data_IF_291852872047
#
_entry.id   IF_291852872047
#
_cell.length_a   1.000
_cell.length_b   1.000
_cell.length_c   1.000
_cell.angle_alpha   90.00
_cell.angle_beta   90.00
_cell.angle_gamma   90.00
#
_symmetry.space_group_name_H-M   'P 1'
#
loop_
_entity.id
_entity.type
_entity.pdbx_description
1 polymer ?
#
# COMPACT_ATOMS: atom_id res chain seq x y z
N UNK A 1 -9.96 -16.44 10.08
CA UNK A 1 -11.36 -16.40 8.86
C UNK A 1 -12.82 -16.27 9.47
N UNK A 2 -13.21 -16.41 10.55
CA UNK A 2 -14.80 -16.12 11.56
C UNK A 2 -15.05 -14.39 11.19
N UNK A 3 -13.85 -13.69 11.41
CA UNK A 3 -13.53 -12.48 11.10
C UNK A 3 -14.04 -11.83 10.42
N UNK A 4 -13.57 -12.45 8.87
CA UNK A 4 -14.22 -12.01 7.60
C UNK A 4 -15.65 -12.60 7.49
N UNK A 5 -16.04 -13.91 7.87
CA UNK A 5 -16.70 -14.10 7.69
C UNK A 5 -18.22 -13.67 8.25
N UNK A 6 -18.02 -13.17 9.70
CA UNK A 6 -18.68 -12.04 10.09
C UNK A 6 -19.18 -10.45 9.56
N UNK A 7 -17.82 -10.47 9.09
CA UNK A 7 -18.13 -8.95 8.53
C UNK A 7 -18.80 -9.16 6.74
N UNK A 8 -18.31 -10.11 5.68
CA UNK A 8 -19.00 -10.31 4.79
C UNK A 8 -20.69 -10.90 5.45
N UNK A 9 -20.60 -11.38 6.28
CA UNK A 9 -22.45 -11.93 6.71
C UNK A 9 -23.12 -10.37 7.10
N UNK A 10 -22.46 -9.96 7.43
CA UNK A 10 -23.26 -8.43 7.53
C UNK A 10 -23.52 -7.47 6.31
N UNK A 11 -22.74 -8.13 5.43
CA UNK A 11 -23.35 -7.31 3.99
C UNK A 11 -22.11 -6.47 3.17
N UNK A 12 -20.98 -6.55 4.19
CA UNK A 12 -19.36 -5.89 3.59
C UNK A 12 -19.27 -5.81 2.11
N UNK A 13 -18.87 -5.26 1.39
CA UNK A 13 -18.81 -5.37 0.23
C UNK A 13 -17.41 -5.95 -0.24
N UNK A 14 -16.33 -6.11 0.64
CA UNK A 14 -14.66 -6.34 0.53
C UNK A 14 -14.01 -5.63 2.10
N UNK A 15 -12.74 -5.86 1.53
CA UNK A 15 -11.52 -5.94 2.42
C UNK A 15 -10.68 -5.07 1.56
N UNK A 16 -9.60 -4.26 2.32
CA UNK A 16 -8.63 -4.05 2.06
C UNK A 16 -7.72 -4.50 3.36
N UNK A 17 -6.82 -5.45 2.73
CA UNK A 17 -5.50 -6.64 3.78
C UNK A 17 -4.51 -5.66 3.92
N UNK A 18 -4.37 -5.15 5.49
CA UNK A 18 -3.39 -3.83 5.90
C UNK A 18 -1.71 -4.92 6.05
N UNK A 19 -1.03 -4.24 5.44
CA UNK A 19 0.54 -4.54 5.69
C UNK A 19 0.68 -6.36 5.36
N UNK A 20 0.12 -6.73 4.14
CA UNK A 20 0.06 -8.21 4.15
C UNK A 20 1.85 -8.29 4.05
N UNK A 21 2.58 -7.81 3.70
CA UNK A 21 4.09 -8.30 3.32
C UNK A 21 4.21 -8.70 5.36
N UNK A 22 3.71 -8.21 6.15
CA UNK A 22 4.48 -8.83 7.45
C UNK A 22 3.87 -9.56 8.36
N UNK A 23 3.08 -10.52 7.41
CA UNK A 23 2.04 -11.64 8.20
C UNK A 23 2.67 -12.60 8.51
N UNK A 24 4.34 -13.23 8.23
CA UNK A 24 4.76 -14.78 8.47
C UNK A 24 6.38 -14.16 8.66
N UNK A 25 6.83 -14.85 9.73
CA UNK A 25 8.65 -14.61 9.62
C UNK A 25 9.12 -15.74 9.87
N UNK A 26 10.78 -15.86 9.40
CA UNK A 26 11.17 -17.28 9.43
C UNK A 26 10.98 -17.75 10.90
N UNK A 27 10.66 -18.73 11.04
CA UNK A 27 10.45 -19.98 12.19
C UNK A 27 12.13 -20.26 12.64
N UNK A 28 13.04 -19.75 12.40
CA UNK A 28 14.36 -20.40 12.62
C UNK A 28 14.76 -19.09 13.76
N UNK A 29 14.31 -17.93 13.57
CA UNK A 29 14.59 -16.99 14.23
C UNK A 29 16.12 -16.41 14.29
N UNK A 30 16.87 -16.34 13.27
CA UNK A 30 18.01 -15.34 12.83
C UNK A 30 18.21 -14.48 13.01
N UNK A 31 19.05 -13.88 13.32
CA UNK A 31 19.07 -12.42 13.19
C UNK A 31 19.56 -12.15 11.55
N UNK A 32 19.06 -10.81 11.36
CA UNK A 32 18.64 -10.11 9.90
C UNK A 32 19.92 -9.43 9.47
N UNK A 33 20.39 -9.55 8.20
CA UNK A 33 21.59 -8.98 8.09
C UNK A 33 21.75 -7.48 8.08
N UNK A 34 22.65 -6.80 8.60
CA UNK A 34 23.01 -5.50 8.58
C UNK A 34 23.41 -4.39 6.97
N UNK A 35 22.59 -3.72 6.62
CA UNK A 35 23.04 -2.44 5.45
C UNK A 35 24.27 -2.86 5.67
N UNK A 36 24.71 -1.97 6.49
CA UNK A 36 26.48 -1.52 7.27
C UNK A 36 26.94 -2.64 8.19
N UNK A 37 27.61 -3.90 7.30
CA UNK A 37 28.11 -4.60 8.29
C UNK A 37 29.19 -4.05 9.39
N UNK A 38 29.63 -3.18 9.49
CA UNK A 38 30.72 -2.76 10.22
C UNK A 38 30.00 -1.40 11.17
N UNK A 39 28.46 -1.31 11.42
CA UNK A 39 27.98 -0.63 12.42
C UNK A 39 27.79 -1.63 13.59
N UNK A 40 28.07 -0.87 14.70
CA UNK A 40 27.98 -2.00 15.57
C UNK A 40 26.64 -2.08 16.11
N UNK A 41 26.46 -3.83 16.25
CA UNK A 41 24.84 -4.15 15.90
C UNK A 41 24.09 -3.48 17.35
N UNK A 42 24.56 -2.94 18.60
CA UNK A 42 23.73 -2.08 19.64
C UNK A 42 23.49 -0.86 19.54
N UNK A 43 23.94 -0.12 18.17
CA UNK A 43 24.22 0.77 17.52
C UNK A 43 22.48 0.91 16.34
N UNK A 44 22.54 -0.19 15.83
CA UNK A 44 21.42 -0.69 14.62
C UNK A 44 19.82 -0.36 15.47
N UNK A 45 19.18 0.36 15.28
CA UNK A 45 17.90 1.00 15.75
C UNK A 45 17.29 1.48 14.97
N UNK A 46 17.20 1.86 13.69
CA UNK A 46 16.58 1.92 12.40
C UNK A 46 16.17 1.11 11.72
N UNK A 47 14.62 0.69 11.02
CA UNK A 47 14.65 -0.32 10.18
C UNK A 47 14.88 -0.11 9.08
N UNK A 48 15.96 0.77 8.55
CA UNK A 48 16.68 0.79 7.02
C UNK A 48 17.81 0.32 7.48
N UNK A 49 18.43 -0.02 8.85
CA UNK A 49 19.77 -0.34 8.76
C UNK A 49 19.73 -2.18 8.65
N UNK A 50 18.81 -2.60 8.61
CA UNK A 50 18.70 -4.47 8.33
C UNK A 50 18.02 -4.44 6.84
N UNK A 51 18.14 -5.51 6.54
CA UNK A 51 17.56 -6.10 5.26
C UNK A 51 16.90 -7.03 6.01
N UNK A 52 15.22 -7.21 5.55
CA UNK A 52 14.28 -7.78 6.30
C UNK A 52 14.01 -9.25 5.39
N UNK A 53 15.36 -9.95 5.57
CA UNK A 53 15.21 -11.13 4.45
C UNK A 53 14.21 -12.62 5.27
N UNK A 54 13.44 -12.17 6.69
CA UNK A 54 13.22 -13.19 7.30
C UNK A 54 11.84 -12.90 7.87
N UNK A 55 11.55 -11.24 7.73
CA UNK A 55 10.73 -10.57 8.34
C UNK A 55 9.61 -10.11 7.65
N UNK A 56 9.30 -10.16 6.47
CA UNK A 56 8.87 -9.68 5.51
C UNK A 56 8.53 -10.75 3.97
N UNK A 57 7.54 -10.57 3.31
CA UNK A 57 7.54 -11.69 2.24
C UNK A 57 8.07 -13.15 2.51
N UNK A 58 7.26 -13.68 3.08
CA UNK A 58 8.33 -15.05 3.42
C UNK A 58 7.38 -16.16 2.82
N UNK A 59 7.90 -17.42 2.66
CA UNK A 59 7.18 -18.04 1.89
C UNK A 59 5.99 -18.42 2.72
N UNK A 60 4.66 -18.58 1.73
CA UNK A 60 3.53 -19.26 2.29
C UNK A 60 2.53 -18.37 2.55
N UNK A 61 2.93 -16.79 2.39
CA UNK A 61 2.25 -15.49 2.61
C UNK A 61 1.12 -15.57 1.20
N UNK A 62 1.67 -15.24 0.46
CA UNK A 62 0.97 -15.59 -1.07
C UNK A 62 -0.65 -17.10 -1.25
N UNK A 63 0.28 -18.09 -0.32
CA UNK A 63 -0.90 -18.83 0.00
C UNK A 63 -1.90 -18.43 0.59
N UNK A 64 -1.18 -18.28 1.82
CA UNK A 64 -2.47 -17.45 3.08
C UNK A 64 -3.40 -16.20 2.20
N UNK A 65 -3.11 -15.84 1.43
CA UNK A 65 -4.17 -14.67 0.67
C UNK A 65 -4.83 -15.15 -0.65
N UNK A 66 -4.36 -16.37 -1.27
CA UNK A 66 -5.11 -16.96 -1.99
C UNK A 66 -6.38 -17.80 -1.20
N UNK A 67 -5.77 -18.32 -0.14
CA UNK A 67 -7.44 -18.91 0.95
C UNK A 67 -7.89 -17.67 1.01
N UNK A 68 -8.00 -16.84 1.77
CA UNK A 68 -8.67 -15.78 2.38
C UNK A 68 -9.61 -15.44 0.71
N UNK A 69 -8.58 -15.16 -0.43
CA UNK A 69 -9.42 -15.00 -1.30
C UNK A 69 -10.91 -15.87 -2.03
N UNK A 70 -10.41 -17.20 -1.80
CA UNK A 70 -11.12 -18.44 -2.29
C UNK A 70 -11.83 -18.65 -0.70
N UNK A 71 -12.04 -18.02 -0.06
CA UNK A 71 -12.94 -18.10 1.08
C UNK A 71 -14.31 -16.95 0.82
N UNK A 72 -14.05 -15.62 0.37
CA UNK A 72 -14.39 -14.46 0.17
C UNK A 72 -15.23 -14.92 -1.49
N UNK A 73 -14.93 -15.46 -2.13
CA UNK A 73 -15.31 -16.24 -3.56
C UNK A 73 -16.79 -16.76 -2.97
N UNK A 74 -17.06 -17.63 -2.10
CA UNK A 74 -18.24 -18.25 -1.04
C UNK A 74 -19.37 -17.34 -1.37
N UNK A 75 -18.76 -16.24 -1.28
CA UNK A 75 -19.80 -14.92 -0.92
C UNK A 75 -20.28 -13.80 -1.97
N UNK A 76 -19.56 -14.31 -3.12
CA UNK A 76 -19.64 -13.63 -4.54
C UNK A 76 -20.43 -14.40 -5.53
N UNK A 77 -21.11 -15.65 -5.47
CA UNK A 77 -21.90 -15.98 -5.99
C UNK A 77 -23.13 -15.90 -6.72
N UNK A 78 -23.50 -14.71 -5.45
CA UNK A 78 -24.52 -13.89 -6.11
C UNK A 78 -24.42 -13.04 -7.45
N UNK A 79 -24.98 -12.70 -8.41
CA UNK A 79 -24.71 -11.82 -9.61
C UNK A 79 -24.80 -10.38 -9.00
N UNK A 80 -23.70 -9.57 -9.52
CA UNK A 80 -23.84 -8.11 -8.69
C UNK A 80 -23.73 -7.50 -7.34
N UNK A 81 -23.19 -9.29 -6.80
CA UNK A 81 -22.33 -8.77 -5.32
C UNK A 81 -21.22 -9.54 -4.95
N UNK A 82 -20.43 -9.23 -6.13
CA UNK A 82 -18.82 -9.55 -5.94
C UNK A 82 -18.09 -8.86 -4.25
N UNK A 83 -17.50 -9.72 -3.85
CA UNK A 83 -16.37 -9.70 -2.62
C UNK A 83 -15.39 -9.30 -3.21
N UNK A 84 -15.14 -7.84 -3.29
CA UNK A 84 -13.71 -7.32 -3.29
C UNK A 84 -12.51 -7.42 -2.26
N UNK A 85 -11.45 -7.66 -3.14
CA UNK A 85 -10.51 -7.98 -2.14
C UNK A 85 -8.44 -7.09 -2.68
N UNK A 86 -8.56 -6.03 -2.00
CA UNK A 86 -7.16 -5.50 -2.18
C UNK A 86 -6.29 -5.48 -1.68
N UNK A 87 -4.69 -5.49 -1.30
CA UNK A 87 -4.15 -6.12 -0.57
C UNK A 87 -2.95 -4.58 -0.67
N UNK A 88 -2.45 -4.08 0.56
CA UNK A 88 -1.63 -3.19 1.05
C UNK A 88 -0.11 -3.53 1.47
N UNK A 89 0.13 -3.69 -0.05
CA UNK A 89 2.11 -4.15 0.69
C UNK A 89 2.88 -2.35 -0.42
N UNK A 90 3.99 -1.96 0.81
CA UNK A 90 4.77 -1.26 0.18
C UNK A 90 6.43 -2.08 -0.15
N UNK A 91 5.98 -2.67 -1.21
CA UNK A 91 7.57 -3.37 -1.68
C UNK A 91 8.44 -2.48 -2.29
N UNK A 92 8.62 -1.07 -2.17
CA UNK A 92 9.10 0.17 -2.52
C UNK A 92 9.62 -0.13 -4.16
N UNK A 93 11.13 -0.07 -4.17
CA UNK A 93 12.17 -0.11 -5.88
C UNK A 93 11.48 -1.75 -5.73
N UNK A 94 11.25 -2.45 -5.47
CA UNK A 94 11.19 -3.73 -6.39
C UNK A 94 9.12 -4.23 -6.52
N UNK A 95 9.14 -3.44 -8.00
CA UNK A 95 7.46 -3.43 -8.28
C UNK A 95 6.96 -4.98 -8.51
N UNK A 96 8.00 -5.57 -8.88
CA UNK A 96 8.41 -7.25 -9.16
C UNK A 96 6.92 -7.87 -8.21
N UNK A 97 7.48 -7.45 -6.80
CA UNK A 97 6.94 -7.90 -5.67
C UNK A 97 5.30 -7.52 -5.10
N UNK A 98 5.07 -6.26 -5.81
CA UNK A 98 3.73 -6.00 -5.99
C UNK A 98 2.99 -6.82 -6.93
N UNK A 99 3.54 -7.24 -7.96
CA UNK A 99 3.03 -7.38 -8.93
C UNK A 99 2.14 -8.90 -9.03
N UNK A 100 2.96 -9.80 -7.90
CA UNK A 100 2.45 -11.06 -7.28
C UNK A 100 1.40 -10.61 -6.78
N UNK A 101 0.92 -9.92 -6.04
CA UNK A 101 -0.28 -9.93 -5.43
C UNK A 101 -1.64 -10.01 -6.12
N UNK A 102 -1.28 -9.70 -7.79
CA UNK A 102 -2.35 -9.55 -8.62
C UNK A 102 -2.86 -11.48 -8.87
N UNK A 103 -1.72 -12.04 -8.29
CA UNK A 103 -1.92 -13.18 -8.86
C UNK A 103 -1.46 -13.99 -10.02
N UNK A 104 -1.80 -15.31 -10.46
CA UNK A 104 -1.71 -15.88 -11.66
C UNK A 104 -2.12 -15.94 -12.87
N UNK A 105 -2.78 -16.28 -14.11
CA UNK A 105 -3.52 -16.31 -14.72
C UNK A 105 -4.48 -17.62 -14.62
N UNK A 106 -3.78 -18.65 -13.92
CA UNK A 106 -4.30 -19.86 -13.21
C UNK A 106 -5.34 -19.42 -11.94
N UNK A 107 -4.63 -18.88 -10.70
CA UNK A 107 -4.41 -18.55 -9.68
C UNK A 107 -4.94 -17.50 -9.05
N UNK A 108 -6.26 -16.28 -8.82
CA UNK A 108 -6.73 -15.40 -8.39
C UNK A 108 -6.11 -15.12 -7.00
N UNK A 109 -6.06 -14.01 -6.59
CA UNK A 109 -5.02 -13.43 -5.13
C UNK A 109 -6.30 -12.04 -4.92
N UNK A 110 -5.44 -11.11 -5.03
CA UNK A 110 -6.28 -9.94 -4.74
C UNK A 110 -6.64 -9.42 -6.31
N UNK A 111 -7.49 -8.87 -6.20
CA UNK A 111 -8.49 -7.90 -7.63
C UNK A 111 -7.37 -6.78 -7.72
N UNK A 112 -6.81 -6.30 -7.22
CA UNK A 112 -5.56 -5.43 -7.23
C UNK A 112 -4.44 -5.08 -5.63
N UNK A 113 -3.25 -5.01 -6.15
CA UNK A 113 -2.31 -4.36 -5.11
C UNK A 113 -2.77 -3.18 -5.16
N UNK A 114 -2.81 -2.38 -3.68
CA UNK A 114 -2.77 -0.74 -3.80
C UNK A 114 -1.94 -0.47 -4.54
N UNK A 115 -1.94 0.71 -5.60
CA UNK A 115 -0.16 1.01 -6.15
C UNK A 115 -0.26 2.60 -5.71
N UNK A 116 1.06 2.80 -4.53
CA UNK A 116 1.60 3.58 -3.71
C UNK A 116 2.12 4.56 -4.47
N UNK A 117 3.14 3.96 -6.05
CA UNK A 117 3.99 4.95 -6.43
C UNK A 117 3.76 6.60 -6.98
N UNK A 118 2.58 6.66 -7.09
CA UNK A 118 2.15 7.82 -7.27
C UNK A 118 2.26 8.80 -6.25
N UNK A 119 2.42 8.43 -4.30
CA UNK A 119 2.88 9.10 -3.74
C UNK A 119 4.04 9.84 -3.54
N UNK A 120 4.77 9.23 -4.63
CA UNK A 120 6.11 9.81 -4.97
C UNK A 120 6.45 11.03 -5.81
N UNK A 121 4.83 11.51 -6.21
CA UNK A 121 4.83 12.93 -7.37
C UNK A 121 5.52 13.62 -6.45
N UNK A 122 5.01 14.16 -4.83
CA UNK A 122 5.64 15.25 -4.74
C UNK A 122 7.50 15.24 -4.92
N UNK A 123 8.42 14.58 -4.92
CA UNK A 123 9.80 14.53 -4.65
C UNK A 123 10.63 14.94 -6.05
N UNK A 124 9.59 15.00 -7.13
CA UNK A 124 9.88 15.70 -8.39
C UNK A 124 8.54 15.54 -9.02
N UNK A 125 8.52 17.25 -9.09
CA UNK A 125 6.82 17.69 -9.83
C UNK A 125 7.37 18.36 -11.10
N UNK A 126 7.64 17.21 -11.93
CA UNK A 126 7.34 17.15 -13.42
C UNK A 126 6.92 16.15 -14.32
N UNK A 127 6.70 16.35 -15.58
CA UNK A 127 5.86 15.48 -16.72
C UNK A 127 6.74 14.48 -16.82
N UNK A 128 8.16 14.47 -17.12
CA UNK A 128 8.35 12.81 -17.11
C UNK A 128 8.74 12.64 -15.90
N UNK A 129 8.78 12.70 -14.56
CA UNK A 129 8.36 12.28 -13.28
C UNK A 129 7.28 11.31 -13.44
N UNK A 130 6.10 12.56 -13.23
CA UNK A 130 4.50 11.51 -13.96
C UNK A 130 4.61 10.56 -14.63
N UNK A 131 5.18 10.72 -16.01
CA UNK A 131 5.11 9.68 -16.97
C UNK A 131 5.74 8.62 -16.49
N UNK A 132 6.64 8.54 -15.69
CA UNK A 132 7.91 7.34 -15.33
C UNK A 132 6.69 6.77 -13.81
N UNK A 133 6.51 7.31 -13.35
CA UNK A 133 5.59 6.76 -12.44
C UNK A 133 4.27 5.69 -12.83
N UNK A 134 3.46 6.41 -13.64
CA UNK A 134 2.89 5.52 -14.53
C UNK A 134 3.35 4.72 -15.64
N UNK A 135 4.58 4.45 -15.83
CA UNK A 135 4.92 3.93 -16.68
C UNK A 135 5.28 2.23 -16.18
N UNK A 136 5.82 2.80 -15.02
CA UNK A 136 6.35 1.58 -13.89
C UNK A 136 5.45 0.85 -13.28
N UNK A 137 3.95 0.99 -13.44
CA UNK A 137 3.20 0.29 -13.45
C UNK A 137 2.84 -0.18 -14.73
N UNK A 138 2.17 0.42 -15.04
CA UNK A 138 1.36 0.02 -16.52
C UNK A 138 2.80 -1.25 -17.26
N UNK A 139 3.93 -1.05 -17.02
CA UNK A 139 4.79 -1.89 -17.75
C UNK A 139 4.99 -3.43 -17.22
N UNK A 140 4.73 -3.27 -16.03
CA UNK A 140 4.76 -4.34 -15.24
C UNK A 140 3.48 -4.89 -14.59
N UNK A 141 2.66 -4.64 -14.60
CA UNK A 141 0.72 -4.80 -14.35
C UNK A 141 1.04 -5.84 -14.98
N UNK A 142 0.53 -7.47 -14.86
CA UNK A 142 0.31 -8.32 -15.42
C UNK A 142 -0.96 -8.36 -16.66
N UNK A 143 -0.71 -8.29 -17.54
CA UNK A 143 -1.37 -8.40 -18.86
C UNK A 143 -3.23 -9.02 -18.67
N UNK A 144 -4.44 -7.71 -19.05
CA UNK A 144 -5.58 -8.12 -18.74
C UNK A 144 -5.66 -7.67 -17.41
N UNK A 145 -5.05 -7.49 -16.72
CA UNK A 145 -5.23 -6.73 -15.02
C UNK A 145 -5.59 -5.62 -14.82
N UNK A 146 -6.72 -5.28 -14.00
CA UNK A 146 -6.93 -4.31 -13.75
C UNK A 146 -6.07 -2.91 -13.15
N UNK A 147 -5.76 -1.94 -13.07
CA UNK A 147 -5.03 -0.40 -13.02
C UNK A 147 -5.74 0.10 -11.66
N UNK A 148 -5.17 0.69 -10.46
CA UNK A 148 -5.29 1.43 -9.72
C UNK A 148 -4.37 2.94 -9.45
N UNK A 149 -4.89 4.15 -9.00
CA UNK A 149 -4.09 5.39 -9.05
C UNK A 149 -4.46 5.92 -7.58
N UNK A 150 -3.62 6.32 -7.34
CA UNK A 150 -4.06 7.03 -5.39
C UNK A 150 -2.83 8.30 -5.11
N UNK A 151 -3.30 9.02 -4.74
CA UNK A 151 -2.15 10.09 -4.74
C UNK A 151 -2.17 10.85 -3.08
N UNK A 152 -2.55 9.86 -1.98
CA UNK A 152 -2.72 10.05 -0.60
C UNK A 152 -3.34 9.26 -0.15
N UNK A 153 -3.04 9.01 1.20
CA UNK A 153 -3.79 8.51 2.30
C UNK A 153 -3.67 8.99 3.67
N UNK A 154 -3.65 8.10 4.64
CA UNK A 154 -3.88 8.40 5.90
C UNK A 154 -2.31 8.69 6.92
N UNK A 155 -1.45 7.76 6.25
CA UNK A 155 0.24 7.84 6.54
C UNK A 155 0.61 8.55 5.77
N UNK A 156 0.48 9.27 4.89
CA UNK A 156 1.30 10.42 3.74
C UNK A 156 0.95 11.70 4.10
N UNK A 157 2.10 12.79 3.89
CA UNK A 157 1.27 14.32 4.23
C UNK A 157 0.50 13.90 3.10
N UNK A 158 -0.47 15.02 2.99
CA UNK A 158 -1.87 15.60 2.23
C UNK A 158 -0.62 16.16 1.12
N UNK A 159 -1.90 15.78 -0.09
CA UNK A 159 -0.49 15.95 -1.86
C UNK A 159 -0.65 17.75 -1.54
N UNK A 160 -1.93 18.44 -1.33
CA UNK A 160 -1.85 19.68 -1.43
C UNK A 160 -0.72 20.11 -0.46
N UNK A 161 0.07 19.82 0.71
CA UNK A 161 1.20 20.46 1.59
C UNK A 161 2.27 20.21 0.48
N UNK A 162 2.48 19.22 0.16
CA UNK A 162 3.49 18.47 -0.62
C UNK A 162 3.99 18.84 -2.38
N UNK A 163 2.94 18.95 -3.03
CA UNK A 163 3.13 19.09 -4.30
C UNK A 163 2.66 20.97 -4.48
N UNK A 164 1.49 21.10 -3.58
CA UNK A 164 1.39 22.35 -3.95
C UNK A 164 -0.28 22.70 -3.94
N UNK A 165 -1.04 23.76 -3.70
CA UNK A 165 -2.35 23.85 -4.18
C UNK A 165 -2.14 24.28 -5.63
N UNK A 166 -1.61 24.84 -6.65
CA UNK A 166 -1.74 24.67 -7.99
C UNK A 166 -1.91 23.77 -8.38
N UNK A 167 -1.16 22.39 -8.04
CA UNK A 167 -1.03 21.33 -8.68
C UNK A 167 -2.37 20.10 -8.59
N UNK A 168 -3.19 20.69 -7.15
CA UNK A 168 -4.22 19.28 -6.99
C UNK A 168 -5.37 19.38 -8.14
N UNK A 169 -5.34 20.49 -9.18
CA UNK A 169 -6.70 20.64 -9.93
C UNK A 169 -6.04 19.41 -11.48
N UNK A 170 -5.20 19.76 -11.56
CA UNK A 170 -3.96 18.81 -12.54
C UNK A 170 -4.33 16.90 -12.05
N UNK A 171 -3.12 16.95 -11.00
CA UNK A 171 -3.22 15.90 -10.24
C UNK A 171 -4.35 14.64 -9.83
N UNK A 172 -5.94 15.58 -9.44
CA UNK A 172 -7.57 15.57 -9.36
C UNK A 172 -7.79 14.98 -10.87
N UNK A 173 -7.46 15.99 -11.79
CA UNK A 173 -7.66 15.21 -13.04
C UNK A 173 -6.72 13.88 -14.16
N UNK A 174 -5.46 14.12 -13.34
CA UNK A 174 -4.70 12.69 -14.13
C UNK A 174 -5.44 11.57 -13.50
N UNK A 175 -5.73 11.34 -11.77
CA UNK A 175 -6.25 10.34 -11.70
C UNK A 175 -7.91 9.94 -12.02
N UNK A 176 -8.44 10.79 -12.87
CA UNK A 176 -9.74 10.16 -12.93
C UNK A 176 -9.59 10.44 -14.28
N UNK A 177 -8.42 9.88 -15.37
CA UNK A 177 -8.30 9.63 -16.99
C UNK A 177 -7.46 8.97 -16.82
N UNK A 178 -6.16 8.49 -16.07
CA UNK A 178 -5.78 6.98 -16.43
C UNK A 178 -6.86 5.80 -15.92
N UNK A 179 -6.47 4.74 -16.95
CA UNK A 179 -7.28 3.61 -16.64
C UNK A 179 -7.31 2.93 -15.43
N UNK A 180 -8.21 2.07 -15.10
CA UNK A 180 -8.54 1.79 -13.59
C UNK A 180 -9.15 2.45 -13.04
N UNK A 181 -8.77 2.26 -11.54
CA UNK A 181 -10.04 2.86 -10.37
C UNK A 181 -8.98 3.54 -9.41
N UNK A 182 -9.82 5.43 -9.61
CA UNK A 182 -8.77 5.99 -8.99
C UNK A 182 -9.43 5.97 -7.32
N UNK A 183 -8.45 5.76 -6.64
CA UNK A 183 -9.04 6.22 -5.18
C UNK A 183 -8.00 7.48 -4.43
N UNK A 184 -9.63 8.24 -3.46
CA UNK A 184 -9.10 9.50 -3.03
C UNK A 184 -9.26 9.76 -1.48
N UNK A 185 -8.42 10.19 -1.32
CA UNK A 185 -8.46 9.73 0.31
C UNK A 185 -9.41 11.30 0.69
N UNK A 186 -10.20 11.42 1.51
CA UNK A 186 -10.67 12.66 1.98
C UNK A 186 -9.89 13.86 2.32
N UNK A 187 -10.94 14.67 1.44
CA UNK A 187 -10.24 16.33 1.74
C UNK A 187 -9.17 16.71 0.31
N UNK A 188 -9.15 15.55 -0.33
CA UNK A 188 -8.30 15.93 -1.86
C UNK A 188 -8.88 16.29 -2.62
N UNK A 189 -10.90 16.33 -2.74
CA UNK A 189 -11.69 16.74 -3.36
C UNK A 189 -11.68 18.52 -3.22
N UNK A 190 -11.02 18.74 -2.16
CA UNK A 190 -11.16 20.36 -1.87
C UNK A 190 -9.82 20.61 -1.45
N UNK A 191 -8.97 20.05 -1.98
CA UNK A 191 -7.64 20.59 -1.76
C UNK A 191 -6.73 20.68 -0.06
N UNK A 192 -7.02 19.81 0.50
CA UNK A 192 -7.05 19.95 2.32
C UNK A 192 -5.64 19.37 2.61
N UNK A 193 -4.98 21.09 3.42
CA UNK A 193 -4.18 21.10 3.27
C UNK A 193 -3.51 20.31 5.12
N UNK A 194 -2.47 19.61 5.33
CA UNK A 194 -1.87 19.37 6.79
C UNK A 194 -2.45 20.44 7.56
N UNK A 195 -2.25 19.85 8.78
CA UNK A 195 -2.70 21.01 10.10
C UNK A 195 -1.08 20.70 10.72
N UNK A 196 -0.92 22.31 11.49
CA UNK A 196 0.26 22.00 12.59
C UNK A 196 -0.37 21.43 14.04
N UNK A 197 0.49 20.11 14.48
CA UNK A 197 -0.40 19.58 15.36
C UNK A 197 0.89 20.09 16.26
N UNK A 198 0.67 20.42 17.52
CA UNK A 198 1.84 20.88 18.66
C UNK A 198 1.75 19.80 19.20
N UNK A 199 3.09 19.44 20.27
CA UNK A 199 2.88 18.49 20.79
C UNK A 199 2.12 18.51 22.21
N UNK A 200 1.45 19.62 22.82
CA UNK A 200 0.52 20.01 23.36
C UNK A 200 -1.09 19.48 23.23
N UNK A 201 -1.05 19.70 21.81
CA UNK A 201 -2.14 19.10 21.38
C UNK A 201 -2.33 17.43 20.92
N UNK A 202 -1.01 16.53 20.39
CA UNK A 202 -0.80 15.33 20.08
C UNK A 202 -1.08 14.53 21.11
N UNK A 203 -2.37 13.23 20.62
CA UNK A 203 -2.72 12.38 22.32
C UNK A 203 -2.51 11.10 21.36
N UNK A 204 -2.10 11.00 20.41
CA UNK A 204 -1.45 9.29 19.99
C UNK A 204 -0.42 8.97 20.88
N UNK A 205 -0.63 8.21 21.55
CA UNK A 205 0.98 7.43 22.14
C UNK A 205 2.10 7.51 21.52
N UNK A 206 2.12 6.99 19.61
CA UNK A 206 3.26 7.34 19.35
C UNK A 206 4.01 8.45 18.67
N UNK A 207 2.92 9.12 18.59
CA UNK A 207 2.78 11.17 18.32
C UNK A 207 3.53 11.72 19.63
N UNK A 208 3.28 10.75 20.91
CA UNK A 208 3.83 11.79 21.89
C UNK A 208 5.28 11.50 22.07
N UNK A 209 5.84 9.92 21.72
CA UNK A 209 6.81 9.54 22.02
C UNK A 209 7.60 9.03 21.29
N UNK A 210 7.56 9.45 19.70
CA UNK A 210 9.01 9.47 18.53
C UNK A 210 9.40 10.82 18.64
N UNK A 211 10.74 10.84 18.43
CA UNK A 211 11.76 12.20 18.78
C UNK A 211 12.02 11.97 17.19
N UNK A 212 11.62 11.51 16.08
CA UNK A 212 11.75 11.60 15.02
C UNK A 212 10.50 11.86 14.39
N UNK A 213 10.54 13.29 13.59
CA UNK A 213 8.92 13.71 12.95
C UNK A 213 9.85 14.12 11.26
N UNK A 214 9.28 13.43 10.52
CA UNK A 214 9.13 13.94 8.57
C UNK A 214 8.92 15.05 8.58
#
# INVERSE_FOLDING_TARGET
>A
MDIIHFWLGKGVDGFRMGSVKHLLEAAHLRDEPQVDPNQAPETVVSESDLYHDYTVSQLGLHDLLRDWRAQMEAYSREPGRYRFMVTESYDDEEVDKTMMYYGTSLVKESDFPFNFYLLDLPQKTSGAWVQHLVQLWMDNMPEGQWANWLVGNHDQPRIASTAGQPYIRVINMLLLTLPGTPTTYYGEEIGMENINVTDSEAQDPAGKHNAVRL
#
